data_IF_168455916844
#
_entry.id   IF_168455916844
#
_cell.length_a   1.000
_cell.length_b   1.000
_cell.length_c   1.000
_cell.angle_alpha   90.00
_cell.angle_beta   90.00
_cell.angle_gamma   90.00
#
_symmetry.space_group_name_H-M   'P 1'
#
loop_
_entity.id
_entity.type
_entity.pdbx_description
1 polymer ?
#
# COMPACT_ATOMS: atom_id res chain seq x y z
N UNK A 1 -24.78 1.65 8.25
CA UNK A 1 -25.78 0.45 8.00
C UNK A 1 -25.44 -0.95 9.16
N UNK A 2 -26.11 -1.01 10.35
CA UNK A 2 -25.82 -1.62 11.36
C UNK A 2 -26.02 -3.07 10.60
N UNK A 3 -24.94 -3.84 11.14
CA UNK A 3 -24.73 -5.36 10.68
C UNK A 3 -25.47 -6.38 12.18
N UNK A 4 -25.67 -7.56 12.17
CA UNK A 4 -25.63 -7.87 13.80
C UNK A 4 -25.28 -9.38 13.52
N UNK A 5 -24.28 -9.77 13.88
CA UNK A 5 -23.55 -11.86 13.99
C UNK A 5 -23.83 -11.99 15.05
N UNK A 6 -24.23 -13.17 15.37
CA UNK A 6 -24.38 -14.10 16.25
C UNK A 6 -23.15 -15.12 16.32
N UNK A 7 -22.03 -14.97 17.19
CA UNK A 7 -21.05 -15.52 17.50
C UNK A 7 -20.75 -16.59 19.02
N UNK A 8 -20.78 -17.22 19.31
CA UNK A 8 -21.24 -18.13 20.04
C UNK A 8 -22.51 -17.53 20.98
N UNK A 9 -22.31 -17.12 22.07
CA UNK A 9 -23.38 -16.87 22.79
C UNK A 9 -23.93 -15.53 22.79
N UNK A 10 -23.01 -14.37 22.10
CA UNK A 10 -22.90 -13.07 21.81
C UNK A 10 -23.46 -12.82 20.54
N UNK A 11 -24.29 -11.82 20.63
CA UNK A 11 -24.49 -10.42 19.82
C UNK A 11 -23.47 -9.51 19.62
N UNK A 12 -23.04 -9.46 18.19
CA UNK A 12 -21.96 -8.33 17.51
C UNK A 12 -22.88 -7.47 17.29
N UNK A 13 -22.62 -6.01 17.48
CA UNK A 13 -23.30 -5.25 16.15
C UNK A 13 -22.34 -4.65 15.31
N UNK A 14 -22.27 -4.49 14.67
CA UNK A 14 -21.11 -4.05 13.81
C UNK A 14 -21.77 -2.57 12.62
N UNK A 15 -21.13 -1.77 12.57
CA UNK A 15 -21.00 -0.94 11.85
C UNK A 15 -20.72 -0.55 10.49
N UNK A 16 -21.66 -1.34 9.54
CA UNK A 16 -20.32 -1.30 8.25
C UNK A 16 -20.18 0.60 7.49
N UNK A 17 -21.08 1.42 8.13
CA UNK A 17 -19.65 3.04 7.82
C UNK A 17 -18.95 3.10 8.19
N UNK A 18 -18.32 2.40 9.43
CA UNK A 18 -16.77 2.42 9.81
C UNK A 18 -15.88 1.63 9.59
N UNK A 19 -15.71 1.66 8.08
CA UNK A 19 -14.61 0.90 8.04
C UNK A 19 -13.55 0.65 8.61
N UNK A 20 -12.98 -0.40 8.86
CA UNK A 20 -11.41 -0.60 9.41
C UNK A 20 -9.98 -1.06 8.46
N UNK A 21 -9.46 -0.44 8.35
CA UNK A 21 -8.46 -0.60 7.22
C UNK A 21 -7.52 -1.58 7.94
N UNK A 22 -7.14 -2.82 7.38
CA UNK A 22 -6.40 -3.92 7.75
C UNK A 22 -5.41 -4.29 7.07
N UNK A 23 -4.66 -3.04 5.71
CA UNK A 23 -4.05 -3.65 4.72
C UNK A 23 -2.57 -3.47 5.07
N UNK A 24 -1.76 -3.94 4.81
CA UNK A 24 -0.15 -3.46 4.65
C UNK A 24 0.28 -2.70 3.93
N UNK A 25 0.76 -1.59 4.14
CA UNK A 25 1.21 -0.61 3.67
C UNK A 25 2.32 -0.78 2.33
N UNK A 26 2.41 -1.47 1.12
CA UNK A 26 3.10 -0.77 0.45
C UNK A 26 4.12 0.26 0.28
N UNK A 27 5.61 -0.13 0.59
CA UNK A 27 6.87 0.62 0.84
C UNK A 27 7.67 0.03 -0.21
N UNK A 28 8.59 1.48 -0.47
CA UNK A 28 10.11 1.01 -1.19
C UNK A 28 10.80 1.02 0.33
N UNK A 29 10.92 0.03 0.78
CA UNK A 29 11.92 -0.32 1.92
C UNK A 29 11.69 -1.77 2.89
N UNK A 30 13.20 -2.18 2.71
CA UNK A 30 13.43 -3.86 3.29
C UNK A 30 12.24 -4.01 4.71
N UNK A 31 12.12 -2.56 5.45
CA UNK A 31 11.20 -3.55 6.57
C UNK A 31 9.92 -3.70 6.55
N UNK A 32 9.88 -4.56 5.47
CA UNK A 32 8.40 -4.54 4.88
C UNK A 32 8.05 -5.91 4.87
N UNK A 33 6.96 -6.37 4.83
CA UNK A 33 6.61 -8.03 4.78
C UNK A 33 6.71 -8.31 3.71
N UNK A 34 7.31 -9.37 3.15
CA UNK A 34 8.03 -10.24 2.26
C UNK A 34 8.40 -11.06 2.61
N UNK A 35 7.09 -11.88 1.61
CA UNK A 35 7.23 -13.59 1.12
C UNK A 35 8.36 -14.41 0.62
N UNK A 36 8.85 -15.35 0.47
CA UNK A 36 9.49 -16.21 -0.48
C UNK A 36 11.06 -15.93 -0.97
N UNK A 37 11.99 -15.02 0.57
CA UNK A 37 12.76 -14.08 -0.68
C UNK A 37 12.83 -13.03 -1.05
N UNK A 38 11.77 -12.59 -1.32
CA UNK A 38 11.86 -11.77 -2.44
C UNK A 38 12.13 -9.99 -1.81
N UNK A 39 12.64 -9.20 -3.14
CA UNK A 39 12.94 -8.18 -2.86
C UNK A 39 12.01 -6.99 -2.28
N UNK A 40 11.94 -5.92 -1.91
CA UNK A 40 11.12 -5.29 -1.60
C UNK A 40 10.66 -4.39 -2.75
N UNK A 41 9.57 -3.76 -3.04
CA UNK A 41 8.70 -2.78 -3.52
C UNK A 41 9.46 -1.42 -4.60
N UNK A 42 10.09 -1.43 -5.48
CA UNK A 42 10.26 0.06 -6.16
C UNK A 42 9.75 0.54 -6.41
N UNK A 43 9.82 1.97 -6.02
CA UNK A 43 9.12 3.19 -6.30
C UNK A 43 10.19 4.18 -6.60
N UNK A 44 10.33 4.64 -7.74
CA UNK A 44 11.20 5.75 -8.21
C UNK A 44 10.36 6.43 -8.89
N UNK A 45 11.19 7.93 -9.20
CA UNK A 45 10.54 8.98 -10.28
C UNK A 45 11.05 7.77 -11.58
N UNK A 46 9.76 8.33 -12.58
CA UNK A 46 9.79 8.11 -14.27
C UNK A 46 11.21 9.41 -14.71
N UNK A 47 11.68 8.66 -15.68
CA UNK A 47 13.06 8.92 -16.15
C UNK A 47 12.84 9.18 -17.79
N UNK A 48 12.97 10.49 -18.35
CA UNK A 48 13.23 10.72 -19.76
C UNK A 48 13.90 11.79 -20.50
N UNK A 49 15.62 10.90 -21.00
CA UNK A 49 16.76 11.70 -20.76
C UNK A 49 17.18 12.33 -19.87
N UNK A 50 17.84 13.47 -19.69
CA UNK A 50 17.82 14.25 -18.53
C UNK A 50 16.87 14.43 -17.00
N UNK A 51 15.80 14.14 -18.06
CA UNK A 51 14.57 14.93 -17.10
C UNK A 51 13.81 13.77 -16.01
N UNK A 52 14.17 14.00 -14.59
CA UNK A 52 13.50 13.28 -13.55
C UNK A 52 12.24 14.33 -13.18
N UNK A 53 11.23 13.08 -13.00
CA UNK A 53 10.12 13.70 -12.73
C UNK A 53 9.77 13.61 -11.45
N UNK A 54 10.26 14.35 -10.69
CA UNK A 54 10.67 14.47 -9.24
C UNK A 54 10.53 16.23 -9.01
N UNK A 55 9.90 16.60 -7.99
CA UNK A 55 9.54 18.06 -7.67
C UNK A 55 11.10 18.89 -6.80
N UNK A 56 11.50 17.49 -6.10
CA UNK A 56 12.78 17.94 -5.74
C UNK A 56 14.31 17.98 -6.56
N UNK A 57 14.17 17.51 -7.90
CA UNK A 57 15.12 17.66 -9.10
C UNK A 57 14.11 18.60 -9.87
N UNK A 58 12.77 19.35 -9.64
CA UNK A 58 12.31 20.68 -10.48
C UNK A 58 11.64 20.19 -11.29
N UNK A 59 10.90 18.97 -11.56
CA UNK A 59 9.67 18.83 -12.27
C UNK A 59 8.47 20.00 -11.76
N UNK A 60 7.12 19.87 -12.09
CA UNK A 60 6.56 20.31 -11.75
C UNK A 60 5.66 19.21 -10.52
N UNK A 61 6.29 17.71 -11.14
CA UNK A 61 5.02 16.86 -10.29
C UNK A 61 6.07 15.77 -9.70
N UNK A 62 5.77 14.91 -8.74
CA UNK A 62 6.17 13.65 -8.25
C UNK A 62 5.77 12.26 -9.32
N UNK A 63 6.09 12.16 -10.37
CA UNK A 63 5.90 10.88 -11.46
C UNK A 63 6.69 9.31 -11.03
N UNK A 64 6.16 8.57 -10.13
CA UNK A 64 6.68 7.10 -9.31
C UNK A 64 6.26 6.20 -10.55
N UNK A 65 7.02 5.23 -11.00
CA UNK A 65 6.72 3.92 -11.50
C UNK A 65 6.90 3.11 -10.33
N UNK A 66 6.04 2.19 -10.21
CA UNK A 66 5.92 1.33 -8.98
C UNK A 66 6.11 -0.38 -9.37
N UNK A 67 6.98 -0.71 -8.92
CA UNK A 67 7.18 -2.53 -9.26
C UNK A 67 7.57 -3.21 -8.23
N UNK A 68 7.01 -4.12 -8.26
CA UNK A 68 6.16 -5.37 -6.99
C UNK A 68 5.67 -6.41 -6.90
N UNK A 69 6.23 -7.28 -6.59
CA UNK A 69 5.76 -8.73 -6.54
C UNK A 69 4.00 -8.94 -5.81
N UNK A 70 2.88 -9.42 -5.94
CA UNK A 70 1.69 -9.25 -5.26
C UNK A 70 2.28 -10.25 -3.54
N UNK A 71 3.34 -10.81 -3.93
CA UNK A 71 3.75 -11.49 -2.07
C UNK A 71 4.46 -10.69 -2.01
N UNK A 72 5.06 -9.79 -1.87
CA UNK A 72 6.01 -8.48 -1.37
C UNK A 72 5.25 -7.04 -1.27
N UNK A 73 5.01 -6.72 0.29
CA UNK A 73 4.37 -5.22 -0.08
C UNK A 73 5.08 -4.65 0.79
#
# INVERSE_FOLDING_TARGET
MIATIQYNSKKLQIDLSKPLDISIPLRASTNNVNAWYLDQPKIEPVKDGEWVASVADGADVNFNNIWFNPHAH
#
